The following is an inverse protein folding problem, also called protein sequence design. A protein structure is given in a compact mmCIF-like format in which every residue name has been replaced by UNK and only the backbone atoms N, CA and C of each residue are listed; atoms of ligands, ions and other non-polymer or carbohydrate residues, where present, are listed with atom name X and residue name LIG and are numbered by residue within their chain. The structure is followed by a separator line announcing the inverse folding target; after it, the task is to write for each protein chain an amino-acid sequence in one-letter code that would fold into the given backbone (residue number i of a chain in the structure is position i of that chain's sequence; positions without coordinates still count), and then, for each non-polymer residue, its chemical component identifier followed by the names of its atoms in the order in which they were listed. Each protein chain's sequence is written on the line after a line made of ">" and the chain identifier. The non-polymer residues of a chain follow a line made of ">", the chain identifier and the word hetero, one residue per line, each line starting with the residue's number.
data_IF_058266737847
#
_entry.id   IF_058266737847
#
_cell.length_a   1.000
_cell.length_b   1.000
_cell.length_c   1.000
_cell.angle_alpha   90.00
_cell.angle_beta   90.00
_cell.angle_gamma   90.00
#
_symmetry.space_group_name_H-M   'P 1'
#
loop_
_entity.id
_entity.type
_entity.pdbx_description
1 polymer ?
#
# COMPACT_ATOMS: atom_id res chain seq x y z
N UNK A 1 -0.58 -28.21 -0.44
CA UNK A 1 -1.40 -29.30 0.76
C UNK A 1 -1.64 -28.32 1.93
N UNK A 2 -2.96 -28.83 2.32
CA UNK A 2 -3.36 -28.21 3.41
C UNK A 2 -2.24 -29.06 4.85
N UNK A 3 -2.28 -28.10 5.68
CA UNK A 3 -2.15 -28.93 6.98
C UNK A 3 -2.69 -30.05 7.66
N UNK A 4 -2.14 -31.15 8.15
CA UNK A 4 -3.08 -32.12 8.55
C UNK A 4 -3.73 -31.94 9.37
N UNK A 5 -3.46 -30.48 10.13
CA UNK A 5 -4.50 -30.64 11.39
C UNK A 5 -5.04 -29.07 11.46
N UNK A 6 -5.33 -28.69 9.68
CA UNK A 6 -6.30 -27.73 9.78
C UNK A 6 -7.66 -27.70 10.02
N UNK A 7 -8.23 -26.84 10.55
CA UNK A 7 -10.39 -27.01 10.87
C UNK A 7 -10.60 -26.28 9.79
N UNK A 8 -11.80 -26.56 9.65
CA UNK A 8 -12.36 -25.74 8.21
C UNK A 8 -12.84 -24.03 9.01
N UNK A 9 -13.07 -22.85 8.66
CA UNK A 9 -13.68 -21.64 9.41
C UNK A 9 -15.31 -21.99 8.97
N UNK A 10 -15.71 -22.70 8.12
CA UNK A 10 -16.93 -22.75 7.95
C UNK A 10 -17.17 -24.12 6.91
N UNK A 11 -18.26 -25.23 7.35
CA UNK A 11 -18.39 -26.22 6.09
C UNK A 11 -20.23 -26.16 5.83
N UNK A 12 -20.35 -26.61 5.06
CA UNK A 12 -21.58 -26.69 4.12
C UNK A 12 -21.52 -27.97 3.54
N UNK A 13 -23.28 -28.80 3.53
CA UNK A 13 -23.21 -29.83 2.86
C UNK A 13 -22.79 -29.65 1.09
N UNK A 14 -22.49 -30.51 0.88
CA UNK A 14 -22.03 -30.68 -0.79
C UNK A 14 -23.61 -30.78 -1.93
N UNK A 15 -23.16 -29.79 -2.62
CA UNK A 15 -24.38 -29.56 -3.29
C UNK A 15 -23.90 -28.80 -4.96
N UNK A 16 -24.77 -28.59 -5.99
CA UNK A 16 -23.83 -28.37 -7.29
C UNK A 16 -23.35 -26.35 -6.88
N UNK A 17 -24.27 -26.26 -6.16
CA UNK A 17 -24.20 -24.36 -5.56
C UNK A 17 -24.05 -24.53 -4.16
N UNK A 18 -23.28 -23.47 -3.58
CA UNK A 18 -23.43 -23.53 -1.95
C UNK A 18 -22.96 -22.19 -1.99
N UNK A 19 -23.28 -21.41 -0.85
CA UNK A 19 -22.20 -20.06 -0.10
C UNK A 19 -22.29 -20.13 1.17
N UNK A 20 -21.15 -20.04 1.33
CA UNK A 20 -20.17 -19.94 2.88
C UNK A 20 -19.76 -18.63 3.13
N UNK A 21 -20.42 -18.64 4.83
CA UNK A 21 -20.14 -17.70 5.56
C UNK A 21 -18.91 -17.59 6.20
N UNK A 22 -17.96 -16.73 6.67
CA UNK A 22 -16.66 -17.31 7.02
C UNK A 22 -16.83 -15.82 8.10
N UNK A 23 -16.47 -15.84 9.14
CA UNK A 23 -16.17 -14.31 10.02
C UNK A 23 -14.48 -14.06 9.72
N UNK A 24 -14.04 -12.72 9.39
CA UNK A 24 -12.74 -12.34 8.67
C UNK A 24 -12.04 -12.34 10.40
N UNK A 25 -12.67 -11.68 11.67
CA UNK A 25 -12.13 -11.56 12.50
C UNK A 25 -11.52 -10.26 12.72
N UNK A 26 -11.95 -8.95 12.07
CA UNK A 26 -11.31 -7.99 11.95
C UNK A 26 -10.85 -7.36 13.16
N UNK A 27 -9.51 -6.88 13.07
CA UNK A 27 -9.39 -5.84 14.62
C UNK A 27 -9.09 -7.37 15.57
N UNK A 28 -8.81 -8.34 15.12
CA UNK A 28 -9.22 -9.27 16.64
C UNK A 28 -7.63 -10.05 16.15
N UNK A 29 -6.90 -10.87 17.32
CA UNK A 29 -5.67 -11.49 17.06
C UNK A 29 -5.54 -13.00 15.90
N UNK A 30 -6.75 -13.41 16.16
CA UNK A 30 -6.97 -14.49 14.75
C UNK A 30 -7.74 -13.96 14.03
N UNK A 31 -7.10 -12.55 13.08
CA UNK A 31 -7.86 -12.30 11.91
C UNK A 31 -7.38 -12.62 10.69
N UNK A 32 -8.14 -12.78 9.96
CA UNK A 32 -8.25 -13.32 8.46
C UNK A 32 -7.64 -12.54 7.52
N UNK A 33 -7.84 -10.95 7.98
CA UNK A 33 -8.04 -10.13 6.38
C UNK A 33 -6.50 -10.25 5.74
N UNK A 34 -5.34 -11.41 5.97
CA UNK A 34 -4.23 -10.99 5.13
C UNK A 34 -4.27 -12.65 5.31
N UNK A 35 -5.71 -13.38 4.99
CA UNK A 35 -5.04 -14.58 5.11
C UNK A 35 -5.60 -15.64 3.75
N UNK A 36 -4.99 -16.37 3.13
CA UNK A 36 -5.46 -16.98 1.70
C UNK A 36 -6.91 -18.20 2.27
N UNK A 37 -7.94 -18.02 1.51
CA UNK A 37 -8.67 -18.80 1.53
C UNK A 37 -8.96 -20.12 0.41
N UNK A 38 -9.22 -20.99 0.98
CA UNK A 38 -8.93 -22.45 -0.12
C UNK A 38 -10.63 -23.19 0.13
N UNK A 39 -11.41 -23.26 -0.96
CA UNK A 39 -12.15 -24.80 -0.39
C UNK A 39 -11.80 -25.98 -0.73
N UNK A 40 -12.10 -26.53 0.20
CA UNK A 40 -12.15 -27.78 0.30
C UNK A 40 -13.14 -28.90 0.40
N UNK A 41 -12.50 -30.17 0.14
CA UNK A 41 -14.00 -31.36 0.02
C UNK A 41 -13.15 -32.28 1.38
N UNK A 42 -14.40 -33.08 2.12
CA UNK A 42 -13.54 -33.61 3.13
C UNK A 42 -13.67 -35.04 2.53
N UNK A 43 -12.20 -35.59 2.38
CA UNK A 43 -12.98 -36.95 1.68
C UNK A 43 -11.90 -37.98 3.04
N UNK A 44 -13.31 -38.85 3.67
CA UNK A 44 -12.68 -39.68 4.43
C UNK A 44 -11.67 -38.87 5.48
N UNK A 45 -10.46 -38.78 5.81
CA UNK A 45 -9.55 -38.00 7.11
C UNK A 45 -9.24 -36.87 6.62
N UNK A 46 -9.12 -37.01 5.63
CA UNK A 46 -8.63 -35.54 4.87
C UNK A 46 -9.20 -34.19 3.81
N UNK A 47 -8.80 -33.51 3.97
CA UNK A 47 -9.42 -32.18 3.18
C UNK A 47 -8.37 -32.26 1.79
N UNK A 48 -9.10 -31.97 0.93
CA UNK A 48 -8.68 -31.81 -0.52
C UNK A 48 -9.65 -30.62 -1.24
N UNK A 49 -8.44 -30.06 -1.51
CA UNK A 49 -8.60 -28.66 -1.87
C UNK A 49 -8.96 -28.56 -3.40
N UNK A 50 -10.00 -28.03 -3.75
CA UNK A 50 -11.18 -27.72 -4.86
C UNK A 50 -10.35 -26.93 -5.77
N UNK A 51 -9.90 -25.88 -5.17
CA UNK A 51 -9.35 -24.61 -5.74
C UNK A 51 -7.90 -24.36 -5.19
N UNK A 52 -7.12 -23.36 -6.13
CA UNK A 52 -5.74 -22.42 -5.49
C UNK A 52 -6.32 -21.26 -3.76
N UNK A 53 -5.31 -21.54 -3.54
CA UNK A 53 -6.16 -20.76 -1.79
C UNK A 53 -5.85 -19.00 -2.97
N UNK A 54 -6.59 -18.34 -2.07
CA UNK A 54 -6.70 -16.97 -2.70
C UNK A 54 -7.27 -16.16 -1.66
N UNK A 55 -6.96 -14.98 -2.00
CA UNK A 55 -7.28 -13.39 -0.48
C UNK A 55 -8.14 -12.83 -0.64
N UNK A 56 -9.00 -12.61 0.04
CA UNK A 56 -10.67 -11.72 -0.25
C UNK A 56 -9.76 -10.58 -1.02
N UNK A 57 -11.35 -10.37 -1.60
CA UNK A 57 -10.75 -8.90 -2.85
C UNK A 57 -11.78 -8.08 -3.12
N UNK A 58 -12.34 -7.91 -1.68
CA UNK A 58 -13.81 -7.14 -1.13
C UNK A 58 -13.42 -6.61 0.05
N UNK A 59 -12.01 -5.97 0.59
CA UNK A 59 -12.02 -5.90 1.87
C UNK A 59 -13.13 -4.77 2.57
N UNK A 60 -13.72 -3.80 1.59
CA UNK A 60 -13.97 -2.41 1.76
C UNK A 60 -15.82 -2.51 2.40
N UNK A 61 -16.31 -3.92 2.06
CA UNK A 61 -17.17 -4.34 3.01
C UNK A 61 -17.23 -4.29 4.19
N UNK A 62 -16.08 -4.72 5.36
CA UNK A 62 -16.11 -4.21 6.28
C UNK A 62 -15.59 -3.07 6.74
N UNK A 63 -15.81 -2.08 5.60
CA UNK A 63 -15.22 -0.48 6.14
C UNK A 63 -16.54 0.36 6.94
N UNK A 64 -16.12 0.39 8.06
CA UNK A 64 -17.24 1.72 8.99
C UNK A 64 -17.51 3.05 8.25
N UNK A 65 -16.69 3.28 7.34
CA UNK A 65 -16.40 4.70 6.60
C UNK A 65 -17.07 4.14 4.91
N UNK A 66 -17.57 5.42 4.41
CA UNK A 66 -18.15 4.91 3.08
C UNK A 66 -18.33 6.22 2.27
N UNK A 67 -18.09 7.51 2.65
CA UNK A 67 -17.94 8.81 2.16
C UNK A 67 -17.94 8.46 0.33
N UNK A 68 -18.27 9.02 -0.61
CA UNK A 68 -18.03 8.80 -1.89
C UNK A 68 -16.93 9.74 -1.96
N UNK A 69 -15.86 9.29 -3.08
CA UNK A 69 -14.87 9.84 -3.81
C UNK A 69 -15.47 10.94 -4.35
N UNK A 70 -14.16 12.19 -3.67
CA UNK A 70 -14.42 13.59 -4.19
C UNK A 70 -14.31 13.81 -6.15
N UNK A 71 -15.42 14.35 -6.35
CA UNK A 71 -15.37 14.78 -7.41
C UNK A 71 -14.06 16.05 -7.98
N UNK A 72 -13.69 16.05 -8.51
CA UNK A 72 -13.00 17.81 -8.63
C UNK A 72 -13.35 18.00 -10.14
N UNK A 73 -13.10 19.26 -10.58
CA UNK A 73 -13.61 20.13 -11.82
C UNK A 73 -12.19 19.81 -12.82
N UNK A 74 -10.86 19.63 -12.00
CA UNK A 74 -9.48 19.93 -12.55
C UNK A 74 -9.06 18.41 -12.24
N UNK A 75 -8.12 18.37 -13.06
CA UNK A 75 -6.97 16.97 -12.41
C UNK A 75 -5.38 17.77 -12.03
N UNK A 76 -5.64 19.10 -12.42
CA UNK A 76 -4.21 19.89 -11.70
C UNK A 76 -3.84 19.76 -10.47
N UNK A 77 -2.57 19.03 -10.18
CA UNK A 77 -2.11 18.58 -9.16
C UNK A 77 -0.79 19.11 -8.69
N UNK A 78 -0.40 19.00 -7.46
CA UNK A 78 1.08 19.42 -7.02
C UNK A 78 1.32 18.75 -6.19
N UNK A 79 2.93 18.39 -5.87
CA UNK A 79 3.73 18.00 -5.09
C UNK A 79 3.67 18.90 -3.76
N UNK A 80 2.94 19.10 -2.64
CA UNK A 80 2.69 20.32 -1.54
C UNK A 80 3.69 20.89 -0.80
N UNK A 81 4.19 21.81 -1.07
CA UNK A 81 4.96 22.24 0.25
C UNK A 81 4.23 23.25 1.33
N UNK A 82 4.89 22.24 2.48
CA UNK A 82 3.91 22.63 3.95
C UNK A 82 3.66 24.08 3.91
N UNK A 83 4.95 24.65 3.75
CA UNK A 83 5.21 26.03 4.33
C UNK A 83 4.24 27.17 2.83
N UNK A 84 3.55 26.49 2.23
CA UNK A 84 3.25 27.10 1.03
C UNK A 84 1.81 26.63 0.70
N UNK A 85 0.85 26.28 1.41
CA UNK A 85 -0.79 25.60 1.43
C UNK A 85 -1.38 26.60 0.63
N UNK A 86 -1.14 27.99 1.22
CA UNK A 86 -2.07 28.96 1.28
C UNK A 86 -1.82 29.77 -0.29
N UNK A 87 -0.46 29.25 -1.08
CA UNK A 87 -0.30 29.82 -2.54
C UNK A 87 -1.62 28.06 -3.51
N UNK A 88 -1.77 27.63 -2.95
CA UNK A 88 -2.44 26.75 -3.68
C UNK A 88 -4.21 27.24 -4.20
N UNK A 89 -4.53 28.39 -3.50
CA UNK A 89 -5.60 29.17 -3.91
C UNK A 89 -5.26 29.63 -5.34
N UNK A 90 -4.09 30.55 -5.44
CA UNK A 90 -3.73 31.23 -6.28
C UNK A 90 -3.41 30.46 -7.85
N UNK A 91 -3.01 29.16 -7.20
CA UNK A 91 -2.84 27.53 -8.46
C UNK A 91 -3.83 27.33 -9.11
N UNK A 92 -4.91 27.07 -8.34
CA UNK A 92 -6.22 27.15 -8.44
C UNK A 92 -6.35 25.31 -9.02
N UNK A 93 -5.21 24.53 -7.74
CA UNK A 93 -5.10 23.12 -7.94
C UNK A 93 -6.23 22.64 -7.17
N UNK A 94 -6.55 20.97 -7.75
CA UNK A 94 -7.62 20.22 -7.13
C UNK A 94 -7.17 18.73 -6.73
N UNK A 95 -5.71 19.17 -6.35
CA UNK A 95 -5.04 17.77 -6.08
C UNK A 95 -3.26 18.42 -5.64
N UNK A 96 -3.47 17.51 -4.44
CA UNK A 96 -2.03 17.57 -3.74
C UNK A 96 -1.28 16.18 -3.59
N UNK A 97 -0.26 15.86 -3.72
CA UNK A 97 0.75 14.73 -3.22
C UNK A 97 1.16 14.94 -2.29
N UNK A 98 1.94 13.87 -1.29
CA UNK A 98 2.65 14.01 0.01
C UNK A 98 3.15 13.16 0.47
N UNK A 99 4.27 13.23 0.86
CA UNK A 99 5.05 11.60 1.02
C UNK A 99 5.33 11.59 2.69
N UNK A 100 5.01 9.93 2.63
CA UNK A 100 5.15 9.53 4.34
C UNK A 100 6.06 8.61 4.16
N UNK A 101 6.92 9.12 4.97
CA UNK A 101 8.11 8.04 4.77
C UNK A 101 7.97 7.75 6.52
N UNK A 102 7.25 6.24 6.13
CA UNK A 102 6.75 5.13 7.01
C UNK A 102 7.77 4.95 8.29
N UNK A 103 9.15 4.94 8.85
CA UNK A 103 9.81 4.76 9.56
C UNK A 103 9.76 5.92 10.45
N UNK A 104 9.51 7.48 9.87
CA UNK A 104 9.71 8.39 10.50
C UNK A 104 8.18 8.57 11.23
N UNK A 105 7.22 8.09 10.88
CA UNK A 105 5.69 8.20 11.94
C UNK A 105 5.80 6.93 12.68
N UNK A 106 6.58 5.47 12.61
CA UNK A 106 6.58 5.08 13.63
C UNK A 106 7.65 5.14 14.71
N UNK A 107 7.22 4.39 16.10
CA UNK A 107 7.95 4.72 17.46
C UNK A 107 7.12 6.09 18.06
N UNK A 108 7.95 5.97 19.62
CA UNK A 108 7.31 6.54 20.63
C UNK A 108 8.43 8.25 20.34
N UNK A 109 7.54 8.95 20.94
CA UNK A 109 7.96 10.22 20.99
C UNK A 109 8.83 10.76 21.76
N UNK A 110 9.50 11.55 21.43
CA UNK A 110 11.02 12.04 22.65
C UNK A 110 10.30 13.63 23.11
N UNK A 111 9.27 14.00 22.50
CA UNK A 111 8.92 15.40 22.78
C UNK A 111 7.71 15.79 23.53
N UNK A 112 7.79 16.09 24.44
CA UNK A 112 6.83 15.86 25.35
C UNK A 112 5.49 16.88 25.54
N UNK A 113 5.68 17.49 24.53
CA UNK A 113 4.92 18.47 23.75
C UNK A 113 3.73 17.93 22.81
N UNK A 114 4.08 16.39 22.38
CA UNK A 114 3.15 15.79 21.04
C UNK A 114 3.60 14.23 22.11
N UNK A 115 2.54 14.12 22.76
CA UNK A 115 2.54 12.77 23.36
C UNK A 115 2.38 11.76 21.62
N UNK A 116 3.27 10.02 22.37
CA UNK A 116 3.04 9.30 21.66
C UNK A 116 1.74 8.73 20.94
N UNK A 117 1.13 8.42 20.13
CA UNK A 117 -0.44 7.77 19.06
C UNK A 117 -0.12 6.20 19.05
N UNK A 118 -0.88 5.62 20.40
CA UNK A 118 -0.88 4.45 20.24
C UNK A 118 -2.11 3.83 19.74
N UNK A 119 -1.73 2.74 19.24
CA UNK A 119 -2.76 2.34 17.70
C UNK A 119 -2.93 0.64 18.26
N UNK A 120 -4.12 -0.15 18.50
CA UNK A 120 -4.13 -1.58 18.73
C UNK A 120 -4.84 -2.12 17.43
N UNK A 121 -4.02 -2.93 17.05
CA UNK A 121 -4.46 -3.69 15.92
C UNK A 121 -4.11 -5.02 15.67
N UNK A 122 -5.19 -5.71 15.15
CA UNK A 122 -5.03 -6.88 15.73
C UNK A 122 -4.22 -7.99 16.97
N UNK A 123 -4.97 -6.82 18.20
CA UNK A 123 -4.30 -7.08 19.45
C UNK A 123 -3.12 -7.16 19.80
N UNK A 124 -2.29 -6.60 18.61
CA UNK A 124 -0.82 -5.53 19.46
C UNK A 124 -0.71 -4.29 19.12
N UNK A 125 -0.11 -3.64 19.92
CA UNK A 125 -0.26 -2.30 20.07
C UNK A 125 0.66 -1.55 19.47
N UNK A 126 0.80 -0.92 18.68
CA UNK A 126 1.84 0.06 17.56
C UNK A 126 1.88 1.88 18.47
N UNK A 127 2.90 2.15 18.33
CA UNK A 127 3.57 3.27 18.79
C UNK A 127 3.95 4.21 17.62
N UNK A 128 3.26 5.33 16.93
CA UNK A 128 3.33 6.32 16.46
C UNK A 128 3.66 7.36 16.96
N UNK A 129 4.89 8.35 16.30
CA UNK A 129 5.81 9.76 16.64
C UNK A 129 4.56 10.75 16.63
N UNK A 130 4.27 10.95 17.94
CA UNK A 130 2.84 12.11 17.85
C UNK A 130 3.35 13.44 17.53
N UNK A 131 4.32 13.76 17.39
CA UNK A 131 4.89 14.89 16.85
C UNK A 131 4.80 14.57 15.17
N UNK A 132 5.43 13.84 14.23
CA UNK A 132 5.35 13.93 13.29
C UNK A 132 3.84 13.30 12.72
N UNK A 133 2.57 12.91 13.62
CA UNK A 133 1.73 12.52 13.78
C UNK A 133 0.56 14.18 13.11
N UNK A 134 1.34 14.88 14.04
CA UNK A 134 0.43 15.97 14.31
C UNK A 134 1.34 17.10 12.78
N UNK A 135 2.23 16.69 12.19
CA UNK A 135 2.68 17.24 11.11
C UNK A 135 2.02 16.74 10.36
N UNK A 136 1.32 15.82 9.59
CA UNK A 136 0.42 15.60 9.18
C UNK A 136 -0.89 15.71 8.92
N UNK A 137 -1.31 15.58 10.27
CA UNK A 137 -2.75 16.49 10.77
C UNK A 137 -2.91 17.84 10.38
N UNK A 138 -1.89 18.93 10.43
CA UNK A 138 -2.17 20.05 9.99
C UNK A 138 -1.87 20.27 8.83
N UNK A 139 -1.00 19.50 8.15
CA UNK A 139 -1.04 19.78 6.68
C UNK A 139 -2.17 18.80 5.63
N UNK A 140 -2.83 17.50 6.46
CA UNK A 140 -3.73 17.19 5.46
C UNK A 140 -5.49 17.75 5.93
N UNK A 141 -5.27 18.35 7.11
CA UNK A 141 -6.51 19.11 7.89
C UNK A 141 -6.74 20.64 6.47
N UNK A 142 -5.66 21.20 6.45
CA UNK A 142 -5.29 22.62 5.65
C UNK A 142 -5.93 22.09 3.84
N UNK A 143 -5.49 20.97 3.70
CA UNK A 143 -5.36 20.65 2.53
C UNK A 143 -6.89 20.05 2.26
N UNK A 144 -7.60 19.24 3.22
CA UNK A 144 -9.09 18.83 3.16
C UNK A 144 -10.10 20.40 3.48
N UNK A 145 -9.53 21.72 3.92
CA UNK A 145 -10.46 22.71 4.38
C UNK A 145 -10.63 23.49 2.68
N UNK A 146 -9.70 23.38 1.83
CA UNK A 146 -9.62 23.65 0.97
C UNK A 146 -10.30 22.76 -0.15
N UNK A 147 -11.15 21.86 0.18
CA UNK A 147 -11.31 20.57 -0.81
C UNK A 147 -10.44 20.11 -1.83
N UNK A 148 -8.86 20.32 -1.40
CA UNK A 148 -8.29 19.33 -2.51
C UNK A 148 -8.08 17.82 -2.20
N UNK A 149 -7.54 17.00 -3.12
CA UNK A 149 -7.65 15.54 -2.98
C UNK A 149 -6.32 15.49 -2.73
N UNK A 150 -5.95 14.49 -1.74
CA UNK A 150 -5.10 14.10 -1.40
C UNK A 150 -4.63 12.74 -1.67
N UNK A 151 -3.18 12.48 -2.11
CA UNK A 151 -2.26 11.58 -2.92
C UNK A 151 -1.62 11.24 -1.01
N UNK A 152 -1.04 10.47 -0.73
CA UNK A 152 -0.54 9.88 0.31
C UNK A 152 0.41 8.98 -0.24
N UNK A 153 2.06 9.11 -0.42
CA UNK A 153 2.87 8.07 -0.98
C UNK A 153 4.06 7.50 -0.12
N UNK A 154 3.29 6.55 0.15
CA UNK A 154 3.86 5.19 1.53
C UNK A 154 5.63 4.97 0.86
N UNK A 155 5.87 5.64 1.39
CA UNK A 155 7.66 5.21 1.50
C UNK A 155 8.77 4.51 2.70
N UNK A 156 9.46 3.18 2.33
CA UNK A 156 10.05 2.66 3.66
C UNK A 156 11.40 3.52 3.73
N UNK A 157 11.73 3.70 4.73
CA UNK A 157 12.86 4.91 5.15
C UNK A 157 13.56 3.83 6.29
N UNK A 158 12.94 2.77 6.37
CA UNK A 158 13.43 1.82 7.48
C UNK A 158 13.09 2.12 8.50
N UNK A 159 12.98 1.94 9.90
CA UNK A 159 12.37 2.04 11.17
C UNK A 159 13.35 1.71 12.11
N UNK A 160 13.76 2.00 13.49
CA UNK A 160 14.68 1.62 14.37
C UNK A 160 13.73 1.42 15.20
N UNK A 161 12.54 1.42 15.54
CA UNK A 161 11.43 0.83 16.39
C UNK A 161 11.01 -0.51 16.06
N UNK A 162 10.54 -0.78 14.59
CA UNK A 162 10.14 -1.62 14.02
C UNK A 162 10.93 -2.20 12.70
N UNK A 163 11.65 -2.56 12.74
CA UNK A 163 12.54 -3.01 11.86
C UNK A 163 12.03 -4.29 10.40
N UNK A 164 11.52 -4.89 10.88
CA UNK A 164 10.56 -5.87 10.40
C UNK A 164 9.57 -4.97 9.48
N UNK A 165 9.73 -3.68 9.45
CA UNK A 165 9.05 -2.90 8.29
C UNK A 165 9.59 -3.26 7.33
N UNK A 166 11.29 -3.35 7.27
CA UNK A 166 11.83 -3.41 6.05
C UNK A 166 11.98 -5.27 5.38
N UNK A 167 12.11 -5.33 4.35
CA UNK A 167 12.13 -6.14 3.62
C UNK A 167 13.20 -7.47 3.59
N UNK A 168 13.39 -8.25 4.27
CA UNK A 168 14.30 -9.12 4.29
C UNK A 168 15.74 -9.13 3.54
N UNK A 169 15.53 -8.89 2.14
CA UNK A 169 16.53 -9.04 1.03
C UNK A 169 16.63 -7.89 0.47
N UNK A 170 16.15 -6.43 1.99
CA UNK A 170 16.49 -5.16 1.85
C UNK A 170 17.42 -4.98 3.16
N UNK A 171 17.27 -5.11 4.03
CA UNK A 171 18.42 -4.89 4.73
C UNK A 171 19.74 -4.76 5.27
N UNK A 172 20.17 -5.59 4.55
CA UNK A 172 21.35 -5.17 4.28
C UNK A 172 22.00 -3.74 3.08
N UNK A 173 21.04 -3.35 2.64
CA UNK A 173 21.35 -2.25 1.72
C UNK A 173 21.64 -1.10 1.98
N UNK A 174 21.86 -0.17 1.38
CA UNK A 174 21.75 1.27 1.24
C UNK A 174 21.07 2.32 0.35
N UNK A 175 20.16 2.61 0.06
CA UNK A 175 19.47 3.45 -0.49
C UNK A 175 18.84 4.57 0.17
N UNK A 176 18.04 5.53 -1.30
CA UNK A 176 17.02 6.02 0.14
C UNK A 176 15.41 5.68 0.60
N UNK A 177 15.03 4.58 -0.29
CA UNK A 177 13.98 3.76 0.37
C UNK A 177 14.23 2.29 0.05
N UNK A 178 13.66 1.38 0.47
CA UNK A 178 13.12 0.07 0.66
C UNK A 178 12.43 -1.08 0.56
N UNK A 179 12.25 -2.10 0.05
CA UNK A 179 10.94 -2.72 0.24
C UNK A 179 10.36 -3.05 1.56
N UNK A 180 8.87 -3.04 1.20
CA UNK A 180 8.06 -3.09 2.19
C UNK A 180 8.19 -4.64 3.11
N UNK A 181 8.43 -5.33 3.82
CA UNK A 181 8.22 -6.72 4.19
C UNK A 181 6.77 -7.50 4.47
N UNK A 182 6.21 -7.93 3.23
CA UNK A 182 5.18 -8.46 2.80
C UNK A 182 5.76 -9.85 3.32
N UNK A 183 6.75 -10.56 2.97
CA UNK A 183 7.44 -11.58 3.06
C UNK A 183 7.26 -12.48 4.45
N UNK A 184 7.33 -11.80 5.51
CA UNK A 184 7.44 -12.10 7.45
C UNK A 184 6.10 -11.91 7.75
N UNK A 185 5.86 -12.86 8.92
CA UNK A 185 4.52 -12.43 9.51
C UNK A 185 4.49 -10.93 10.46
N UNK A 186 5.32 -10.68 11.04
CA UNK A 186 5.57 -9.61 11.58
C UNK A 186 5.93 -8.45 10.39
N UNK A 187 6.40 -8.21 9.53
CA UNK A 187 6.45 -7.02 8.40
C UNK A 187 4.81 -7.48 7.90
N UNK A 188 4.25 -8.71 7.83
CA UNK A 188 2.30 -8.30 7.63
C UNK A 188 1.71 -7.15 8.55
N UNK A 189 1.50 -7.85 9.82
CA UNK A 189 1.03 -7.26 10.53
C UNK A 189 1.78 -5.81 10.90
N UNK A 190 2.38 -5.42 10.89
CA UNK A 190 3.07 -4.25 11.10
C UNK A 190 2.84 -3.15 9.82
N UNK A 191 2.47 -3.98 8.77
CA UNK A 191 2.22 -2.75 7.28
C UNK A 191 0.68 -2.80 7.30
N UNK A 192 -0.01 -3.83 7.84
CA UNK A 192 -1.45 -3.72 7.78
C UNK A 192 -1.80 -3.02 9.13
N UNK A 193 -1.23 -2.59 10.16
CA UNK A 193 -1.52 -2.01 11.61
C UNK A 193 -1.04 -0.36 10.71
N UNK A 194 0.08 -0.51 10.11
CA UNK A 194 0.57 1.40 9.53
C UNK A 194 -0.75 1.84 8.59
N UNK A 195 -1.13 0.73 7.45
CA UNK A 195 -2.22 0.97 6.39
C UNK A 195 -3.67 1.79 7.19
N UNK A 196 -4.22 0.65 8.37
CA UNK A 196 -4.88 0.61 8.83
C UNK A 196 -5.47 2.14 9.83
N UNK A 197 -4.50 2.30 10.47
CA UNK A 197 -4.41 3.71 11.02
C UNK A 197 -4.19 4.85 10.45
N UNK A 198 -3.40 4.59 9.38
CA UNK A 198 -3.52 5.48 8.80
C UNK A 198 -4.72 6.37 8.18
N UNK A 199 -5.58 5.08 7.23
CA UNK A 199 -6.72 4.99 6.41
C UNK A 199 -7.87 5.55 7.47
N UNK A 200 -7.61 4.84 8.57
CA UNK A 200 -8.84 5.62 9.87
C UNK A 200 -8.72 6.90 10.17
N UNK A 201 -7.51 7.52 10.26
CA UNK A 201 -6.89 9.06 11.08
C UNK A 201 -7.50 10.22 9.91
N UNK A 202 -6.78 9.59 8.55
CA UNK A 202 -7.42 10.46 7.25
C UNK A 202 -8.65 9.95 6.44
N UNK A 203 -9.67 9.70 7.56
CA UNK A 203 -10.69 9.26 6.74
C UNK A 203 -11.55 10.36 6.72
N UNK A 204 -11.87 11.43 7.56
CA UNK A 204 -12.59 12.48 7.85
C UNK A 204 -12.07 13.65 8.20
N UNK A 205 -13.16 14.63 8.32
CA UNK A 205 -12.67 16.06 8.90
C UNK A 205 -11.58 16.60 9.97
N UNK A 206 -11.65 15.58 10.92
CA UNK A 206 -11.24 15.17 12.36
C UNK A 206 -9.58 15.81 11.85
N UNK A 207 -8.81 15.06 11.42
CA UNK A 207 -7.18 14.79 10.77
C UNK A 207 -7.03 15.19 9.53
N UNK A 208 -7.98 15.69 8.51
CA UNK A 208 -7.97 15.72 7.12
C UNK A 208 -8.27 14.07 6.35
N UNK A 209 -8.94 14.24 5.18
CA UNK A 209 -8.97 13.30 4.30
C UNK A 209 -8.02 13.26 3.15
N UNK A 210 -7.47 11.71 3.38
CA UNK A 210 -6.62 10.92 2.53
C UNK A 210 -7.45 9.61 1.29
N UNK A 211 -7.86 10.26 0.22
CA UNK A 211 -8.51 9.37 -0.27
C UNK A 211 -7.56 8.23 -1.73
N UNK A 212 -6.25 8.97 -1.68
CA UNK A 212 -5.33 8.46 -2.73
C UNK A 212 -4.52 7.78 -1.88
N UNK A 213 -3.87 6.29 -2.34
CA UNK A 213 -2.54 5.62 -0.91
C UNK A 213 -1.36 5.45 -2.30
N UNK A 214 -0.49 5.46 -2.11
CA UNK A 214 0.30 5.47 -3.32
C UNK A 214 1.29 4.32 -2.31
N UNK A 215 1.79 3.04 -2.52
CA UNK A 215 2.33 2.40 -1.97
C UNK A 215 3.58 2.19 -2.87
N UNK A 216 4.83 2.76 -2.24
CA UNK A 216 6.15 3.35 -2.78
C UNK A 216 6.14 4.14 -3.62
N UNK A 217 7.42 4.93 -4.66
CA UNK A 217 7.64 5.34 -5.46
C UNK A 217 8.64 4.86 -6.39
N UNK A 218 8.37 5.17 -7.90
CA UNK A 218 8.72 4.52 -8.76
C UNK A 218 9.54 3.16 -8.79
N UNK A 219 8.74 2.12 -7.72
CA UNK A 219 9.14 0.78 -7.72
C UNK A 219 10.11 -0.04 -8.39
N UNK A 220 10.36 0.39 -10.09
CA UNK A 220 10.69 0.00 -11.25
C UNK A 220 12.42 -0.19 -10.77
N UNK A 221 12.80 1.31 -10.12
CA UNK A 221 13.89 1.56 -9.89
C UNK A 221 14.62 1.33 -8.29
N UNK A 222 14.73 -0.24 -8.81
CA UNK A 222 15.09 -0.70 -7.66
C UNK A 222 16.15 -0.72 -6.42
N UNK A 223 16.98 0.12 -7.24
CA UNK A 223 18.64 0.08 -6.29
C UNK A 223 18.18 1.59 -5.21
N UNK A 224 17.18 2.39 -5.67
CA UNK A 224 16.79 3.78 -4.91
C UNK A 224 15.90 3.96 -4.19
N UNK A 225 14.52 3.53 -4.86
CA UNK A 225 13.13 3.42 -4.21
C UNK A 225 12.50 2.79 -3.67
N UNK A 226 13.15 1.12 -4.25
CA UNK A 226 12.18 0.18 -3.61
C UNK A 226 13.42 -0.52 -3.43
N UNK A 227 14.78 -0.68 -2.82
CA UNK A 227 15.33 -1.29 -2.44
C UNK A 227 15.21 -2.74 -2.13
N UNK A 228 15.71 -4.27 -3.08
CA UNK A 228 16.06 -5.36 -1.76
C UNK A 228 17.10 -5.57 -3.12
N UNK A 229 18.02 -6.86 -2.50
CA UNK A 229 19.04 -7.22 -3.16
C UNK A 229 18.27 -7.75 -4.74
N UNK A 230 19.33 -7.78 -5.85
CA UNK A 230 18.44 -8.15 -6.81
C UNK A 230 18.09 -9.35 -7.10
N UNK A 231 17.23 -9.77 -7.99
CA UNK A 231 16.60 -11.20 -7.51
C UNK A 231 15.91 -11.38 -9.30
N UNK A 232 15.34 -12.42 -9.67
CA UNK A 232 14.60 -12.14 -10.92
C UNK A 232 13.07 -11.79 -11.08
N UNK A 233 12.20 -10.86 -12.01
CA UNK A 233 11.31 -10.53 -12.36
C UNK A 233 10.28 -10.57 -11.26
N UNK A 234 9.83 -12.04 -11.81
CA UNK A 234 8.36 -12.30 -11.40
C UNK A 234 8.74 -12.33 -9.61
N UNK A 235 9.78 -12.77 -9.25
CA UNK A 235 10.35 -12.60 -7.81
C UNK A 235 10.07 -11.57 -7.31
N UNK A 236 10.71 -10.23 -7.78
CA UNK A 236 10.28 -8.99 -7.52
C UNK A 236 8.94 -8.68 -7.40
N UNK A 237 8.53 -8.60 -8.71
CA UNK A 237 6.74 -8.59 -8.59
C UNK A 237 6.21 -9.33 -7.96
N UNK A 238 6.17 -10.30 -7.64
CA UNK A 238 5.60 -10.82 -6.30
C UNK A 238 5.50 -10.21 -4.60
N UNK A 239 6.95 -9.75 -4.46
CA UNK A 239 7.21 -9.31 -3.45
C UNK A 239 6.49 -7.99 -3.27
N UNK A 240 6.23 -7.24 -4.22
CA UNK A 240 5.63 -6.07 -4.40
C UNK A 240 4.28 -6.08 -4.19
N UNK A 241 4.03 -7.06 -5.00
CA UNK A 241 2.04 -6.95 -5.35
C UNK A 241 1.57 -7.70 -4.22
N UNK A 242 2.17 -8.69 -2.70
CA UNK A 242 1.91 -9.05 -1.63
C UNK A 242 1.66 -7.74 -0.57
N UNK A 243 2.81 -6.88 -0.84
CA UNK A 243 2.86 -5.40 0.37
C UNK A 243 1.84 -4.49 -0.20
N UNK A 244 1.78 -4.20 -1.86
CA UNK A 244 0.30 -3.42 -2.24
C UNK A 244 -0.72 -4.19 -1.81
N UNK A 245 -1.18 -5.79 -1.50
CA UNK A 245 -2.22 -6.30 -1.27
C UNK A 245 -2.28 -6.32 0.34
N UNK A 246 -1.36 -5.98 1.54
CA UNK A 246 -1.44 -6.20 2.66
C UNK A 246 -1.77 -4.08 2.82
N UNK A 247 -1.29 -3.48 2.16
CA UNK A 247 -1.69 -2.06 1.91
C UNK A 247 -3.47 -2.01 1.65
N UNK A 248 -3.97 -2.52 0.54
CA UNK A 248 -4.94 -2.41 -0.18
C UNK A 248 -5.95 -3.15 0.59
N UNK A 249 -5.47 -4.26 1.33
CA UNK A 249 -6.80 -4.55 2.56
C UNK A 249 -6.94 -3.88 3.94
N UNK A 250 -6.28 -3.63 4.15
CA UNK A 250 -5.50 -2.44 5.70
C UNK A 250 -6.63 -1.40 5.57
N UNK A 251 -6.05 -0.34 4.02
CA UNK A 251 -7.00 0.87 3.99
C UNK A 251 -8.06 0.79 3.75
N UNK A 252 -8.83 -0.06 2.70
CA UNK A 252 -9.87 -0.76 2.18
C UNK A 252 -11.04 -1.13 3.39
N UNK A 253 -10.04 -1.88 4.10
CA UNK A 253 -11.37 -2.01 5.87
C UNK A 253 -11.47 -0.66 6.44
N UNK A 254 -10.55 -0.15 6.42
CA UNK A 254 -11.23 1.21 7.05
C UNK A 254 -11.71 2.61 6.51
N UNK A 255 -11.99 2.71 5.08
CA UNK A 255 -12.01 3.50 4.19
C UNK A 255 -12.26 2.91 3.13
N UNK A 256 -13.66 2.58 2.81
CA UNK A 256 -14.48 1.76 1.83
C UNK A 256 -14.19 2.24 0.08
N UNK A 257 -14.21 3.64 0.26
CA UNK A 257 -13.90 4.43 -0.98
C UNK A 257 -12.58 5.22 -1.34
N UNK A 258 -11.36 4.93 -0.51
CA UNK A 258 -9.68 5.16 -0.52
C UNK A 258 -9.44 4.12 -1.68
N UNK A 259 -8.78 4.64 -2.56
CA UNK A 259 -7.89 4.35 -3.45
C UNK A 259 -6.57 3.76 -3.14
N UNK A 260 -6.15 2.86 -3.56
CA UNK A 260 -4.79 2.40 -3.91
C UNK A 260 -4.01 2.34 -4.99
N UNK A 261 -2.79 2.63 -5.33
CA UNK A 261 -2.12 2.70 -6.41
C UNK A 261 -0.84 2.32 -5.99
N UNK A 262 -0.28 1.39 -7.40
CA UNK A 262 1.24 1.48 -7.59
C UNK A 262 2.33 2.41 -7.98
N UNK A 263 3.31 2.73 -7.78
CA UNK A 263 4.31 3.64 -8.99
C UNK A 263 5.57 3.24 -9.29
N UNK A 264 5.69 3.87 -10.12
CA UNK A 264 6.56 3.32 -12.06
C UNK A 264 6.90 4.68 -12.27
N UNK A 265 8.44 5.01 -13.02
CA UNK A 265 8.87 6.14 -13.39
C UNK A 265 8.38 5.93 -15.22
N UNK A 266 8.89 6.80 -15.77
CA UNK A 266 8.86 6.55 -17.74
C UNK A 266 9.87 5.57 -18.59
N UNK A 267 10.15 4.27 -17.92
CA UNK A 267 10.62 3.72 -18.39
C UNK A 267 10.06 2.15 -18.76
N UNK A 268 8.90 2.22 -19.32
CA UNK A 268 8.12 1.60 -19.92
C UNK A 268 8.35 0.41 -20.96
N UNK A 269 9.18 0.58 -21.65
CA UNK A 269 9.88 -0.38 -22.76
C UNK A 269 11.11 -0.43 -22.54
N UNK A 270 12.02 0.24 -21.88
CA UNK A 270 13.56 -0.01 -21.88
C UNK A 270 14.22 -1.22 -21.32
N UNK A 271 15.36 -1.00 -22.16
CA UNK A 271 15.97 -2.82 -22.10
C UNK A 271 16.71 -1.79 -21.16
N UNK A 272 16.73 -2.21 -20.26
CA UNK A 272 17.97 -2.05 -19.02
C UNK A 272 18.72 -3.30 -18.72
N UNK A 273 19.43 -3.29 -19.30
CA UNK A 273 21.01 -4.39 -19.14
C UNK A 273 21.29 -4.00 -17.58
N UNK A 274 20.96 -3.10 -16.80
CA UNK A 274 21.52 -2.56 -15.52
C UNK A 274 20.53 -3.30 -14.59
N UNK A 275 21.29 -3.89 -13.55
CA UNK A 275 19.94 -4.88 -12.33
C UNK A 275 19.39 -3.56 -11.52
N UNK A 276 19.95 -2.23 -11.40
CA UNK A 276 19.28 -1.59 -11.26
C UNK A 276 17.78 -1.64 -10.98
N UNK A 277 17.65 -1.39 -12.27
CA UNK A 277 15.61 -1.04 -12.42
C UNK A 277 15.38 -2.85 -13.36
N UNK A 278 14.28 -2.54 -13.20
CA UNK A 278 13.25 -3.87 -13.84
C UNK A 278 12.31 -2.14 -15.13
N UNK A 279 12.06 -3.22 -16.26
CA UNK A 279 10.96 -2.97 -17.44
C UNK A 279 10.07 -2.11 -16.61
N UNK A 280 9.17 -1.37 -16.85
CA UNK A 280 7.92 -0.84 -16.20
C UNK A 280 6.84 -2.14 -16.80
N UNK A 281 6.82 -2.11 -18.11
CA UNK A 281 5.82 -2.97 -18.62
C UNK A 281 5.50 -4.55 -17.97
N UNK A 282 7.02 -5.25 -17.80
CA UNK A 282 6.85 -6.05 -17.73
C UNK A 282 7.15 -6.37 -16.17
N UNK A 283 7.36 -5.42 -15.37
CA UNK A 283 6.83 -5.92 -13.92
C UNK A 283 5.39 -5.31 -13.84
N UNK A 284 4.85 -4.12 -14.27
CA UNK A 284 2.54 -4.54 -14.35
C UNK A 284 2.54 -5.48 -14.54
N UNK A 285 3.06 -5.95 -15.49
CA UNK A 285 2.35 -7.47 -16.21
C UNK A 285 2.61 -8.39 -15.45
N UNK A 286 3.90 -8.76 -14.86
CA UNK A 286 4.18 -9.59 -13.72
C UNK A 286 3.43 -9.41 -12.45
N UNK A 287 3.29 -8.58 -11.80
CA UNK A 287 2.63 -7.78 -10.62
C UNK A 287 0.87 -8.26 -10.81
N UNK A 288 0.54 -7.95 -12.12
CA UNK A 288 -0.90 -8.02 -12.13
C UNK A 288 -1.36 -9.38 -12.14
N UNK A 289 -0.79 -10.34 -12.80
CA UNK A 289 -0.28 -11.86 -12.77
C UNK A 289 -0.45 -12.88 -11.60
N UNK A 290 0.45 -11.87 -10.67
CA UNK A 290 0.38 -12.97 -9.01
C UNK A 290 -1.17 -12.15 -8.65
N UNK A 291 -1.49 -10.68 -8.87
CA UNK A 291 -2.67 -10.41 -8.17
C UNK A 291 -4.06 -10.90 -8.18
N UNK A 292 -3.61 -11.22 -9.61
CA UNK A 292 -4.93 -11.86 -10.31
C UNK A 292 -5.76 -13.59 -9.71
N UNK A 293 -3.71 -14.07 -9.88
CA UNK A 293 -3.77 -15.35 -9.91
C UNK A 293 -4.95 -15.88 -8.38
N UNK A 294 -3.92 -14.77 -7.24
CA UNK A 294 -4.42 -14.84 -6.02
C UNK A 294 -5.26 -13.72 -5.11
N UNK A 295 -6.54 -13.59 -5.86
CA UNK A 295 -7.42 -12.82 -5.90
C UNK A 295 -7.45 -11.38 -6.19
N UNK A 296 -8.02 -11.28 -7.03
CA UNK A 296 -8.06 -10.02 -8.01
C UNK A 296 -8.32 -8.65 -6.87
N UNK A 297 -7.71 -7.69 -7.03
CA UNK A 297 -7.95 -6.39 -6.13
C UNK A 297 -8.09 -5.27 -7.34
N UNK A 298 -8.98 -3.82 -6.93
CA UNK A 298 -8.96 -2.75 -8.26
C UNK A 298 -7.72 -1.66 -7.17
N UNK A 299 -6.82 -2.05 -7.86
CA UNK A 299 -5.49 -1.30 -8.10
C UNK A 299 -5.10 -0.15 -8.80
N UNK A 300 -4.85 1.28 -9.25
CA UNK A 300 -4.08 2.36 -9.67
C UNK A 300 -2.59 2.20 -9.90
N UNK A 301 -2.48 3.07 -10.99
CA UNK A 301 -1.32 3.25 -11.49
C UNK A 301 -0.56 4.53 -11.32
N UNK A 302 0.34 5.18 -10.37
CA UNK A 302 0.44 6.78 -10.42
C UNK A 302 1.85 6.22 -11.40
N UNK A 303 1.77 6.66 -12.80
CA UNK A 303 2.68 6.94 -13.61
C UNK A 303 3.49 8.13 -13.57
N UNK A 304 4.69 8.51 -13.36
CA UNK A 304 5.57 9.25 -13.39
C UNK A 304 6.22 9.46 -15.19
N UNK A 305 5.50 10.04 -16.37
CA UNK A 305 6.01 9.77 -17.53
C UNK A 305 7.01 11.53 -17.55
N UNK A 306 7.87 10.96 -17.30
CA UNK A 306 8.88 11.82 -17.81
C UNK A 306 9.47 12.13 -19.13
N UNK A 307 9.69 13.32 -19.73
CA UNK A 307 10.54 13.32 -20.61
C UNK A 307 12.22 12.57 -20.45
N UNK A 308 12.03 11.85 -21.57
CA UNK A 308 13.83 11.40 -21.38
C UNK A 308 14.75 12.44 -22.33
N UNK A 309 15.97 12.80 -22.19
CA UNK A 309 16.31 12.99 -20.64
C UNK A 309 15.65 14.03 -20.27
N UNK A 310 15.39 13.95 -18.97
CA UNK A 310 15.26 14.50 -18.12
C UNK A 310 15.10 16.53 -18.38
N UNK A 311 16.75 16.42 -18.35
CA UNK A 311 17.43 17.46 -18.77
C UNK A 311 16.95 18.79 -19.90
N UNK A 312 16.55 17.60 -20.69
CA UNK A 312 16.23 18.07 -21.85
C UNK A 312 14.99 18.83 -22.62
N UNK A 313 15.16 20.40 -22.42
CA UNK A 313 13.93 21.05 -22.28
C UNK A 313 13.28 21.22 -23.74
N UNK A 314 13.78 20.74 -24.72
CA UNK A 314 13.32 20.37 -25.72
C UNK A 314 12.99 19.00 -25.84
N UNK A 315 12.37 18.44 -25.24
CA UNK A 315 11.96 17.00 -25.25
C UNK A 315 11.17 16.21 -26.51
N UNK A 316 10.51 16.95 -27.10
CA UNK A 316 9.83 16.69 -28.31
C UNK A 316 10.90 16.45 -29.27
N UNK A 317 12.15 16.71 -29.72
CA UNK A 317 13.21 17.06 -30.58
C UNK A 317 14.00 15.81 -29.90
N UNK A 318 13.56 15.14 -28.60
CA UNK A 318 14.17 13.33 -28.51
C UNK A 318 14.22 12.42 -29.45
N UNK A 319 15.39 11.68 -29.50
CA UNK A 319 15.03 10.83 -30.39
C UNK A 319 15.07 9.46 -29.41
N UNK A 320 14.99 9.34 -28.02
CA UNK A 320 14.77 8.82 -26.83
C UNK A 320 13.56 8.00 -26.84
N UNK A 321 13.45 6.72 -27.20
CA UNK A 321 12.24 5.85 -26.90
C UNK A 321 11.89 5.94 -25.38
N UNK A 322 10.55 6.52 -24.99
CA UNK A 322 10.22 6.43 -23.93
C UNK A 322 9.59 5.15 -23.62
#
# INVERSE_FOLDING_TARGET
>A
ELDAGAEPIASVPKDKEFSLTANVNENQVDSRLMSKFVVAVKLKDAYVPLCDPCYMTNPEVLASYQAAYPQRSSIKGILVDPLRVDELDELHVNHAAYNIPVGNILGETTNGLFPTVYYTYDGRTYAFNGQRIAEYDSIFSRLTAKGITISAILLNNKSSAYPELTHPLSRGGSANYYAFNAAEADGVETLAAVGAFLAQRYRDNDHGIVMNWIVGNEVNVRSDWNYMQYVDLDTYAREYANAVRVFYNSIKSMNANARVYVSMDQQWNRDLSSKNSYDVRDLLVSMNQVISTEGNIDWGLADHPYAYPLTNTTFWNSSGKI
#
